data_IF_911848986803
#
_entry.id   IF_911848986803
#
_cell.length_a   1.000
_cell.length_b   1.000
_cell.length_c   1.000
_cell.angle_alpha   90.00
_cell.angle_beta   90.00
_cell.angle_gamma   90.00
#
_symmetry.space_group_name_H-M   'P 1'
#
loop_
_entity.id
_entity.type
_entity.pdbx_description
1 polymer ?
#
# COMPACT_ATOMS: atom_id res chain seq x y z
N UNK A 1 24.74 -6.24 -0.69
CA UNK A 1 25.24 -5.78 0.91
C UNK A 1 23.69 -6.28 1.06
N UNK A 2 22.91 -6.78 1.75
CA UNK A 2 21.55 -7.21 2.90
C UNK A 2 22.11 -6.60 3.70
N UNK A 3 20.66 -5.27 4.13
CA UNK A 3 20.76 -4.85 5.11
C UNK A 3 20.13 -5.60 6.03
N UNK A 4 21.06 -6.39 6.84
CA UNK A 4 20.73 -6.86 8.45
C UNK A 4 19.83 -6.04 8.97
N UNK A 5 18.54 -5.91 9.06
CA UNK A 5 17.75 -5.58 9.97
C UNK A 5 17.68 -6.56 11.49
N UNK A 6 18.00 -5.69 12.08
CA UNK A 6 18.53 -6.45 13.28
C UNK A 6 16.79 -7.07 14.03
N UNK A 7 17.21 -7.48 14.94
CA UNK A 7 15.50 -8.05 15.58
C UNK A 7 14.11 -8.06 15.26
N UNK A 8 14.04 -6.36 14.83
CA UNK A 8 12.92 -5.90 14.42
C UNK A 8 12.73 -4.97 12.80
N UNK A 9 13.89 -5.24 12.11
CA UNK A 9 14.12 -4.34 11.15
C UNK A 9 13.49 -5.22 9.73
N UNK A 10 12.60 -4.09 9.13
CA UNK A 10 11.58 -5.28 7.90
C UNK A 10 12.89 -5.34 6.58
N UNK A 11 12.69 -6.00 6.07
CA UNK A 11 13.48 -6.79 4.74
C UNK A 11 13.35 -6.02 3.84
N UNK A 12 14.16 -5.78 3.03
CA UNK A 12 14.48 -4.69 1.52
C UNK A 12 14.88 -5.70 0.91
N UNK A 13 14.68 -6.24 0.00
CA UNK A 13 15.20 -6.83 -1.21
C UNK A 13 15.20 -5.97 -2.32
N UNK A 14 16.43 -6.35 -2.88
CA UNK A 14 17.52 -5.04 -4.23
C UNK A 14 17.49 -6.47 -5.39
N UNK A 15 17.06 -5.99 -6.55
CA UNK A 15 17.81 -6.24 -7.79
C UNK A 15 18.53 -5.42 -8.64
N UNK A 16 18.92 -6.05 -9.18
CA UNK A 16 19.89 -5.44 -10.24
C UNK A 16 19.15 -5.11 -11.27
N UNK A 17 19.25 -3.60 -12.13
CA UNK A 17 18.80 -3.18 -13.14
C UNK A 17 19.22 -4.22 -15.19
N UNK A 18 20.20 -5.38 -14.41
CA UNK A 18 20.24 -6.30 -15.77
C UNK A 18 19.41 -7.78 -15.48
N UNK A 19 18.38 -7.45 -14.50
CA UNK A 19 17.95 -8.77 -14.23
C UNK A 19 16.59 -8.82 -15.12
N UNK A 20 16.62 -9.90 -15.74
CA UNK A 20 15.42 -10.40 -16.49
C UNK A 20 14.06 -10.76 -15.67
N UNK A 21 12.99 -10.27 -16.24
CA UNK A 21 11.78 -10.14 -15.36
C UNK A 21 11.63 -11.64 -14.95
N UNK A 22 12.07 -12.11 -15.87
CA UNK A 22 11.67 -14.27 -14.83
C UNK A 22 12.11 -14.31 -13.73
N UNK A 23 13.87 -13.65 -13.64
CA UNK A 23 14.09 -14.14 -12.32
C UNK A 23 13.97 -13.16 -11.52
N UNK A 24 13.06 -12.30 -11.60
CA UNK A 24 12.35 -10.81 -10.70
C UNK A 24 11.47 -11.78 -10.19
N UNK A 25 10.47 -12.01 -11.20
CA UNK A 25 8.90 -12.97 -10.91
C UNK A 25 9.30 -14.41 -9.98
N UNK A 26 10.81 -15.08 -10.11
CA UNK A 26 11.30 -15.99 -9.50
C UNK A 26 11.46 -15.61 -7.71
N UNK A 27 11.80 -14.36 -7.90
CA UNK A 27 12.42 -13.61 -5.94
C UNK A 27 11.33 -13.07 -5.84
N UNK A 28 9.84 -12.66 -6.54
CA UNK A 28 9.32 -12.31 -5.79
C UNK A 28 8.37 -13.67 -5.06
N UNK A 29 8.17 -14.70 -5.80
CA UNK A 29 7.60 -15.86 -5.11
C UNK A 29 8.49 -16.26 -3.78
N UNK A 30 9.87 -16.37 -3.84
CA UNK A 30 11.09 -16.58 -2.88
C UNK A 30 10.76 -15.54 -1.96
N UNK A 31 10.53 -14.34 -1.76
CA UNK A 31 10.90 -13.51 -0.76
C UNK A 31 9.33 -12.88 -0.37
N UNK A 32 7.95 -13.51 -1.33
CA UNK A 32 6.52 -13.32 -0.12
C UNK A 32 6.51 -12.04 -0.48
N UNK A 33 7.23 -10.94 -1.04
CA UNK A 33 6.39 -9.34 -1.01
C UNK A 33 6.76 -9.04 -2.39
N UNK A 34 5.32 -8.22 -2.66
CA UNK A 34 5.44 -7.91 -3.85
C UNK A 34 5.86 -6.41 -4.44
N UNK A 35 7.40 -5.24 -3.52
CA UNK A 35 7.96 -4.68 -4.20
C UNK A 35 9.14 -4.66 -4.04
N UNK A 36 10.19 -4.73 -4.53
CA UNK A 36 11.58 -4.67 -4.74
C UNK A 36 11.98 -3.48 -4.92
N UNK A 37 13.54 -3.08 -4.89
CA UNK A 37 14.42 -1.72 -5.18
C UNK A 37 15.18 -2.06 -6.40
N UNK A 38 15.24 -1.92 -7.57
CA UNK A 38 16.11 -1.59 -8.35
C UNK A 38 17.54 -1.04 -8.12
N UNK A 39 18.77 -1.46 -8.34
CA UNK A 39 19.78 -0.88 -8.41
C UNK A 39 20.72 -1.44 -9.25
N UNK A 40 21.54 -0.14 -9.62
CA UNK A 40 22.16 -0.35 -10.93
C UNK A 40 24.08 0.00 -9.28
N UNK A 41 25.30 -0.76 -10.27
CA UNK A 41 26.65 -0.64 -9.51
C UNK A 41 26.97 0.67 -10.04
N UNK A 42 28.01 1.70 -9.63
CA UNK A 42 28.32 2.92 -10.67
C UNK A 42 30.08 1.48 -10.28
N UNK A 43 30.18 2.22 -11.97
CA UNK A 43 31.56 1.46 -12.73
C UNK A 43 32.79 2.12 -12.52
N UNK A 44 32.86 3.90 -11.23
CA UNK A 44 34.11 4.46 -11.39
C UNK A 44 34.68 4.08 -10.36
N UNK A 45 36.48 4.43 -10.53
CA UNK A 45 37.42 3.53 -9.66
C UNK A 45 36.77 4.10 -8.00
N UNK A 46 36.65 5.16 -8.33
CA UNK A 46 36.29 6.08 -6.91
C UNK A 46 35.07 5.52 -5.98
N UNK A 47 34.28 4.86 -6.70
CA UNK A 47 33.00 4.57 -5.81
C UNK A 47 32.23 3.05 -5.99
N UNK A 48 33.38 1.96 -6.50
CA UNK A 48 33.08 0.53 -6.43
C UNK A 48 32.41 0.34 -5.35
N UNK A 49 31.58 -0.16 -5.25
CA UNK A 49 30.68 -0.87 -4.11
C UNK A 49 29.50 -0.37 -3.33
N UNK A 50 28.97 1.02 -4.09
CA UNK A 50 27.94 1.90 -3.68
C UNK A 50 27.08 1.26 -4.67
N UNK A 51 25.89 1.09 -4.49
CA UNK A 51 24.48 0.79 -4.42
C UNK A 51 23.58 2.06 -4.54
N UNK A 52 23.54 1.77 -6.17
CA UNK A 52 22.42 3.37 -6.43
C UNK A 52 21.41 2.72 -6.71
N UNK A 53 20.32 3.16 -5.60
CA UNK A 53 18.85 2.90 -5.94
C UNK A 53 17.88 3.74 -7.56
N UNK A 54 18.17 3.08 -8.37
CA UNK A 54 17.36 3.00 -9.61
C UNK A 54 15.44 3.52 -9.54
N UNK A 55 14.83 2.50 -9.15
CA UNK A 55 13.49 2.86 -8.83
C UNK A 55 13.26 1.79 -7.87
N UNK A 56 11.71 1.42 -7.90
CA UNK A 56 11.01 0.33 -7.48
C UNK A 56 10.31 -0.40 -8.43
N UNK A 57 10.71 -1.85 -8.20
CA UNK A 57 9.46 -2.98 -8.81
C UNK A 57 8.20 -3.60 -8.04
N UNK A 58 7.07 -3.44 -8.77
CA UNK A 58 5.93 -3.96 -8.31
C UNK A 58 5.55 -5.27 -8.53
N UNK A 59 5.11 -6.24 -8.14
CA UNK A 59 4.96 -7.75 -8.49
C UNK A 59 3.53 -7.36 -9.76
N UNK A 60 2.62 -6.32 -9.79
CA UNK A 60 1.59 -6.14 -10.31
C UNK A 60 2.64 -6.00 -12.21
N UNK A 61 3.59 -4.44 -12.12
CA UNK A 61 4.24 -4.21 -13.17
C UNK A 61 4.84 -5.84 -13.69
N UNK A 62 5.29 -6.60 -13.36
CA UNK A 62 5.80 -7.92 -13.70
C UNK A 62 4.97 -8.64 -14.13
N UNK A 63 3.26 -8.64 -13.62
CA UNK A 63 2.47 -9.84 -14.50
C UNK A 63 1.79 -9.15 -15.42
N UNK A 64 1.74 -7.67 -15.10
CA UNK A 64 1.17 -7.21 -16.71
C UNK A 64 1.98 -7.45 -17.47
N UNK A 65 3.63 -7.08 -17.81
CA UNK A 65 4.54 -7.37 -18.76
C UNK A 65 4.45 -8.97 -19.42
N UNK A 66 3.71 -9.59 -18.03
CA UNK A 66 3.57 -11.12 -18.57
C UNK A 66 2.43 -11.38 -19.35
N UNK A 67 1.37 -10.69 -18.86
CA UNK A 67 -0.14 -11.32 -19.67
C UNK A 67 -0.20 -9.90 -20.79
N UNK A 68 0.54 -8.61 -20.87
CA UNK A 68 0.71 -8.01 -22.20
C UNK A 68 -1.04 -6.87 -22.28
N UNK A 69 -1.52 -6.90 -20.70
CA UNK A 69 -2.41 -6.13 -20.62
C UNK A 69 -2.59 -5.68 -19.15
N UNK A 70 -3.70 -4.55 -18.80
CA UNK A 70 -3.18 -3.58 -17.64
C UNK A 70 -4.10 -4.34 -16.63
N UNK A 71 -3.51 -3.94 -15.56
CA UNK A 71 -4.40 -4.59 -14.14
C UNK A 71 -5.04 -3.58 -13.87
N UNK A 72 -6.64 -3.65 -13.59
CA UNK A 72 -7.22 -2.30 -12.61
C UNK A 72 -6.63 -2.67 -11.02
N UNK A 73 -6.02 -2.28 -10.14
CA UNK A 73 -6.01 -2.28 -8.94
C UNK A 73 -6.93 -1.67 -8.16
N UNK A 74 -7.09 -2.02 -6.82
CA UNK A 74 -7.74 -2.36 -5.51
C UNK A 74 -8.07 -0.48 -5.72
N UNK A 75 -7.03 0.51 -6.38
CA UNK A 75 -7.19 2.04 -6.25
C UNK A 75 -7.96 2.58 -7.79
N UNK A 76 -7.57 1.57 -9.01
CA UNK A 76 -8.57 1.97 -9.88
C UNK A 76 -9.91 2.42 -10.24
N UNK A 77 -10.74 3.23 -10.87
CA UNK A 77 -11.75 3.45 -10.83
C UNK A 77 -12.40 2.58 -11.84
N UNK A 78 -13.72 2.03 -11.29
CA UNK A 78 -14.21 0.81 -11.99
C UNK A 78 -15.09 1.91 -12.78
N UNK A 79 -14.62 2.06 -14.20
CA UNK A 79 -15.71 2.60 -15.32
C UNK A 79 -16.73 1.32 -15.74
N UNK A 80 -18.02 1.84 -15.11
CA UNK A 80 -19.08 0.51 -15.36
C UNK A 80 -18.74 1.65 -17.01
N UNK A 81 -18.55 0.35 -18.40
CA UNK A 81 -18.69 0.52 -19.37
C UNK A 81 -20.00 1.15 -20.01
N UNK A 82 -21.67 0.87 -19.25
CA UNK A 82 -22.67 1.18 -19.68
C UNK A 82 -22.53 2.35 -18.76
N UNK A 83 -22.26 2.98 -17.99
CA UNK A 83 -22.34 4.28 -17.41
C UNK A 83 -21.00 5.13 -17.09
N UNK A 84 -21.02 6.04 -17.70
CA UNK A 84 -19.44 6.66 -17.90
C UNK A 84 -20.16 8.11 -16.54
N UNK A 85 -20.50 8.17 -15.71
CA UNK A 85 -21.38 8.83 -14.48
C UNK A 85 -20.97 8.51 -13.26
N UNK A 86 -20.68 7.09 -12.89
CA UNK A 86 -20.04 6.58 -11.60
C UNK A 86 -18.87 6.37 -11.20
N UNK A 87 -18.03 7.47 -10.93
CA UNK A 87 -16.39 6.88 -10.35
C UNK A 87 -16.86 6.39 -9.26
N UNK A 88 -16.75 5.16 -9.07
CA UNK A 88 -16.87 3.88 -7.60
C UNK A 88 -15.66 4.39 -6.82
N UNK A 89 -15.74 5.45 -5.88
CA UNK A 89 -14.81 5.23 -5.38
C UNK A 89 -14.07 4.21 -4.16
N UNK A 90 -12.61 4.15 -3.98
CA UNK A 90 -11.89 3.16 -3.69
C UNK A 90 -12.09 2.43 -2.29
N UNK A 91 -12.19 1.15 -2.22
CA UNK A 91 -12.24 0.14 -1.15
C UNK A 91 -11.08 0.40 -0.41
N UNK A 92 -10.47 0.82 0.11
CA UNK A 92 -9.07 0.21 0.47
C UNK A 92 -9.69 -0.27 1.91
N UNK A 93 -9.87 -1.33 2.17
CA UNK A 93 -10.25 -2.45 3.43
C UNK A 93 -9.27 -2.15 4.18
N UNK A 94 -8.60 -1.51 5.14
CA UNK A 94 -8.03 -2.03 6.11
C UNK A 94 -7.59 -3.14 6.40
N UNK A 95 -7.12 -4.11 6.55
CA UNK A 95 -6.84 -5.62 6.85
C UNK A 95 -5.85 -5.44 8.06
N UNK A 96 -7.68 -6.22 9.03
CA UNK A 96 -7.00 -6.41 10.46
C UNK A 96 -6.12 -6.37 11.57
N UNK A 97 -6.86 -5.16 12.72
CA UNK A 97 -6.27 -4.99 13.30
C UNK A 97 -6.70 -5.50 14.58
N UNK A 98 -6.21 -5.91 15.36
CA UNK A 98 -6.79 -6.27 16.69
C UNK A 98 -7.74 -5.73 17.70
N UNK A 99 -8.74 -5.99 17.82
CA UNK A 99 -9.59 -5.26 18.63
C UNK A 99 -8.85 -4.75 19.97
N UNK A 100 -8.80 -5.47 20.57
CA UNK A 100 -7.78 -5.54 21.98
C UNK A 100 -7.25 -4.88 22.26
N UNK A 101 -5.73 -4.46 21.30
CA UNK A 101 -4.77 -3.63 21.32
C UNK A 101 -5.67 -1.99 21.00
N UNK A 102 -6.50 -1.91 20.20
CA UNK A 102 -7.20 -0.43 20.08
C UNK A 102 -7.93 -0.31 21.09
N UNK A 103 -8.67 -1.22 22.01
CA UNK A 103 -9.09 -0.92 23.64
C UNK A 103 -8.24 -0.27 24.33
N UNK A 104 -6.96 -0.99 24.69
CA UNK A 104 -6.31 -0.49 25.62
C UNK A 104 -5.55 0.82 25.39
N UNK A 105 -5.70 1.46 24.18
CA UNK A 105 -5.16 2.86 23.75
C UNK A 105 -6.79 4.07 24.14
N UNK A 106 -7.68 3.60 24.56
CA UNK A 106 -8.75 4.34 25.02
C UNK A 106 -9.06 4.72 26.72
N UNK A 107 -8.22 3.49 27.61
CA UNK A 107 -8.42 3.83 28.93
C UNK A 107 -7.75 4.70 29.55
N UNK A 108 -6.38 5.76 28.71
CA UNK A 108 -6.00 6.50 29.51
C UNK A 108 -6.26 7.66 29.34
N UNK A 109 -7.55 8.02 28.31
CA UNK A 109 -7.81 9.16 27.63
C UNK A 109 -9.33 9.23 28.19
N UNK A 110 -10.19 8.28 28.96
CA UNK A 110 -11.61 8.75 29.42
C UNK A 110 -11.97 9.86 29.83
N UNK A 111 -10.74 10.75 30.94
CA UNK A 111 -11.11 11.80 31.80
C UNK A 111 -10.43 13.02 31.18
N UNK A 112 -10.47 13.61 29.75
CA UNK A 112 -10.23 14.64 29.02
C UNK A 112 -11.94 15.26 28.34
N UNK A 113 -12.40 15.99 28.59
CA UNK A 113 -13.64 16.73 28.37
C UNK A 113 -12.80 17.22 26.60
N UNK A 114 -12.83 16.40 25.62
CA UNK A 114 -12.25 16.84 24.35
C UNK A 114 -12.77 16.43 23.47
N UNK A 115 -13.22 17.59 22.12
CA UNK A 115 -13.95 17.34 20.88
C UNK A 115 -13.35 16.36 20.32
N UNK A 116 -14.15 15.40 19.52
CA UNK A 116 -13.66 14.12 19.28
C UNK A 116 -12.55 14.56 17.52
N UNK A 117 -11.65 13.43 17.72
CA UNK A 117 -10.42 13.72 16.68
C UNK A 117 -10.82 13.83 15.49
N UNK A 118 -10.59 14.47 14.68
CA UNK A 118 -10.74 14.51 12.97
C UNK A 118 -10.79 12.96 12.68
N UNK A 119 -10.16 12.21 13.24
CA UNK A 119 -10.40 10.63 12.60
C UNK A 119 -11.82 9.62 12.93
N UNK A 120 -11.96 10.56 14.48
CA UNK A 120 -12.98 9.84 15.10
C UNK A 120 -14.66 10.11 14.25
N UNK A 121 -14.34 11.70 14.12
CA UNK A 121 -15.69 12.50 13.21
C UNK A 121 -15.46 11.73 11.50
N UNK A 122 -14.56 11.67 11.04
CA UNK A 122 -14.34 10.79 9.99
C UNK A 122 -14.97 9.72 9.61
N UNK A 123 -14.47 8.78 11.06
CA UNK A 123 -15.74 7.37 11.40
C UNK A 123 -16.49 7.15 11.12
N UNK A 124 -17.18 8.43 12.19
CA UNK A 124 -18.74 8.30 12.75
C UNK A 124 -19.55 8.79 11.41
N UNK A 125 -18.44 9.72 10.65
CA UNK A 125 -19.39 10.06 9.27
C UNK A 125 -19.24 9.05 8.26
N UNK A 126 -18.58 8.01 8.26
CA UNK A 126 -18.89 6.73 7.32
C UNK A 126 -19.37 5.89 7.54
N UNK A 127 -19.87 5.72 8.92
CA UNK A 127 -20.59 4.54 9.38
C UNK A 127 -22.09 5.25 9.15
N UNK A 128 -21.83 6.61 9.53
CA UNK A 128 -23.28 7.43 9.53
C UNK A 128 -23.95 7.25 8.20
N UNK A 129 -22.96 7.88 7.36
CA UNK A 129 -23.65 8.29 5.86
C UNK A 129 -23.61 6.11 5.13
N UNK A 130 -23.33 5.29 5.55
CA UNK A 130 -23.14 3.96 5.33
C UNK A 130 -24.71 3.33 6.02
N UNK A 131 -24.52 3.46 7.01
CA UNK A 131 -25.58 2.39 7.46
C UNK A 131 -26.83 2.88 8.44
N UNK A 132 -27.07 4.43 7.99
CA UNK A 132 -28.44 5.43 7.92
C UNK A 132 -28.90 6.28 6.95
N UNK A 133 -30.26 5.45 6.50
CA UNK A 133 -30.18 6.27 5.63
C UNK A 133 -30.76 7.89 5.57
N UNK A 134 -31.02 8.38 6.73
CA UNK A 134 -31.06 9.58 7.51
C UNK A 134 -29.90 10.58 6.35
N UNK A 135 -29.16 9.94 6.68
CA UNK A 135 -27.52 10.25 6.83
C UNK A 135 -26.92 10.65 5.38
N UNK A 136 -27.61 9.57 4.56
CA UNK A 136 -26.92 9.22 3.17
C UNK A 136 -26.91 10.37 2.41
N UNK A 137 -27.61 11.50 2.79
CA UNK A 137 -28.03 12.73 2.01
C UNK A 137 -26.27 14.16 2.58
N UNK A 138 -26.03 13.41 3.77
CA UNK A 138 -24.64 14.16 4.10
C UNK A 138 -23.58 13.73 3.23
N UNK A 139 -23.21 12.91 2.79
CA UNK A 139 -22.26 12.28 2.23
C UNK A 139 -22.07 12.78 0.90
N UNK A 140 -22.88 13.39 0.37
CA UNK A 140 -22.73 13.95 -1.22
C UNK A 140 -22.66 15.53 -1.49
N UNK A 141 -21.66 15.76 -0.48
CA UNK A 141 -20.87 16.80 -0.50
C UNK A 141 -19.11 17.23 -0.23
#
# INVERSE_FOLDING_TARGET
LAFHGGKDGGFLRYVSDGTTLDKVFLEFKACRMHMLLAHSEDTSPSKKGILRVTGIITLEDVIEALIKDEILDESDNFVDVNDTSTLIEKRVSFRGADPTKFMSLFEHKIHEEGKLSKNEVSAIVAFLSSNVPEFKKLAKY
#
